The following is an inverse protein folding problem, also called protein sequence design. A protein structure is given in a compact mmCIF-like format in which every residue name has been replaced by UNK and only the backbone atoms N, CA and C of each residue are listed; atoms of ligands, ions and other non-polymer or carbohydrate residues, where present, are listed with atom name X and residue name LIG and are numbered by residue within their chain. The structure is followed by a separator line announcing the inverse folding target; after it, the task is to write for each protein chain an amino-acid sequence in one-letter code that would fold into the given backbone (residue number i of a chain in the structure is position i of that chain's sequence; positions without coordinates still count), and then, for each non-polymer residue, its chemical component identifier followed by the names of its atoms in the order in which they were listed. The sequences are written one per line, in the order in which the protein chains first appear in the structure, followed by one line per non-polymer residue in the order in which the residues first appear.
data_IF_164518910711
#
_entry.id   IF_164518910711
#
_cell.length_a   1.000
_cell.length_b   1.000
_cell.length_c   1.000
_cell.angle_alpha   90.00
_cell.angle_beta   90.00
_cell.angle_gamma   90.00
#
_symmetry.space_group_name_H-M   'P 1'
#
loop_
_entity.id
_entity.type
_entity.pdbx_description
1 polymer ?
#
# COMPACT_ATOMS: atom_id res chain seq x y z
N UNK A 1 -5.54 -31.00 -11.18
CA UNK A 1 -4.65 -29.64 -11.14
C UNK A 1 -5.36 -28.32 -11.92
N UNK A 2 -5.35 -27.46 -11.17
CA UNK A 2 -6.08 -25.96 -11.68
C UNK A 2 -4.54 -25.35 -12.39
N UNK A 3 -4.75 -25.04 -14.14
CA UNK A 3 -4.37 -24.97 -14.82
C UNK A 3 -4.42 -23.56 -14.70
N UNK A 4 -3.72 -22.28 -15.73
CA UNK A 4 -4.17 -20.88 -15.97
C UNK A 4 -5.30 -20.41 -16.77
N UNK A 5 -6.22 -21.39 -17.28
CA UNK A 5 -6.84 -21.24 -18.22
C UNK A 5 -8.60 -21.71 -18.00
N UNK A 6 -8.23 -22.31 -16.80
CA UNK A 6 -9.33 -22.79 -15.43
C UNK A 6 -10.24 -21.64 -14.60
N UNK A 7 -9.58 -20.67 -14.98
CA UNK A 7 -10.05 -19.76 -13.87
C UNK A 7 -10.37 -18.10 -14.88
N UNK A 8 -10.95 -17.35 -15.17
CA UNK A 8 -11.84 -16.34 -15.54
C UNK A 8 -10.71 -15.20 -15.68
N UNK A 9 -10.15 -14.99 -16.90
CA UNK A 9 -9.39 -13.30 -17.23
C UNK A 9 -10.32 -12.59 -17.63
N UNK A 10 -10.11 -11.41 -17.21
CA UNK A 10 -10.58 -10.00 -17.48
C UNK A 10 -9.53 -10.08 -19.32
N UNK A 11 -10.64 -9.92 -20.89
CA UNK A 11 -9.91 -10.04 -22.13
C UNK A 11 -9.27 -8.32 -22.25
N UNK A 12 -9.33 -7.55 -21.25
CA UNK A 12 -9.01 -6.46 -21.13
C UNK A 12 -7.19 -6.32 -20.79
N UNK A 13 -7.02 -7.19 -19.91
CA UNK A 13 -6.22 -7.07 -18.61
C UNK A 13 -5.18 -8.42 -19.66
N UNK A 14 -5.84 -9.55 -20.61
CA UNK A 14 -5.09 -10.40 -21.29
C UNK A 14 -5.30 -10.59 -22.63
N UNK A 15 -5.43 -9.29 -23.28
CA UNK A 15 -5.12 -9.08 -24.80
C UNK A 15 -5.19 -7.79 -25.20
N UNK A 16 -6.31 -7.12 -24.89
CA UNK A 16 -6.84 -5.69 -25.53
C UNK A 16 -5.99 -4.66 -24.88
N UNK A 17 -5.90 -4.71 -23.57
CA UNK A 17 -5.51 -2.96 -22.96
C UNK A 17 -3.62 -2.83 -23.09
N UNK A 18 -3.42 -1.93 -23.53
CA UNK A 18 -2.10 -1.56 -23.37
C UNK A 18 -1.35 -1.77 -21.85
N UNK A 19 0.23 -2.22 -21.54
CA UNK A 19 0.86 -2.24 -20.43
C UNK A 19 0.86 -1.53 -19.55
N UNK A 20 0.63 -0.19 -19.67
CA UNK A 20 0.51 0.69 -19.47
C UNK A 20 -0.77 1.39 -18.33
N UNK A 21 -1.82 0.85 -19.19
CA UNK A 21 -3.26 0.90 -18.38
C UNK A 21 -3.09 0.14 -17.52
N UNK A 22 -2.77 -1.25 -18.28
CA UNK A 22 -2.73 -2.38 -17.21
C UNK A 22 -2.01 -2.05 -15.80
N UNK A 23 -0.88 -1.46 -15.45
CA UNK A 23 -0.66 -1.09 -14.75
C UNK A 23 -0.89 -0.12 -13.63
N UNK A 24 -1.55 0.90 -14.67
CA UNK A 24 -2.36 1.79 -13.60
C UNK A 24 -3.35 1.30 -12.61
N UNK A 25 -4.20 -0.20 -12.88
CA UNK A 25 -4.90 -0.22 -12.07
C UNK A 25 -4.80 -1.62 -11.85
N UNK A 26 -3.03 -1.83 -11.15
CA UNK A 26 -2.80 -2.86 -11.18
C UNK A 26 -2.64 -2.76 -9.50
N UNK A 27 -3.05 -3.68 -8.90
CA UNK A 27 -2.53 -3.94 -7.03
C UNK A 27 -1.57 -2.94 -6.67
N UNK A 28 -0.26 -3.07 -7.28
CA UNK A 28 1.48 -2.68 -7.22
C UNK A 28 0.99 -0.91 -7.19
N UNK A 29 0.52 -0.56 -8.36
CA UNK A 29 0.74 0.66 -8.63
C UNK A 29 -0.81 0.93 -7.38
N UNK A 30 -1.96 0.66 -7.25
CA UNK A 30 -2.42 0.87 -6.08
C UNK A 30 -1.62 1.23 -4.59
N UNK A 31 -1.11 -0.06 -4.27
CA UNK A 31 -0.85 -0.19 -2.87
C UNK A 31 0.61 0.69 -2.45
N UNK A 32 1.36 0.91 -3.90
CA UNK A 32 2.36 1.95 -3.33
C UNK A 32 1.88 3.40 -3.80
N UNK A 33 0.97 3.53 -3.97
CA UNK A 33 0.40 5.23 -4.48
C UNK A 33 -0.26 5.25 -2.89
N UNK A 34 -0.86 4.79 -2.25
CA UNK A 34 -1.24 4.48 -0.50
C UNK A 34 -0.18 4.77 0.29
N UNK A 35 0.92 4.32 -0.22
CA UNK A 35 2.23 4.60 0.74
C UNK A 35 2.87 5.64 0.56
N UNK A 36 2.91 5.89 -0.60
CA UNK A 36 2.90 7.62 -1.40
C UNK A 36 2.30 8.56 -0.65
N UNK A 37 1.19 8.04 -0.11
CA UNK A 37 0.00 9.47 0.13
C UNK A 37 -0.03 9.76 1.78
N UNK A 38 0.19 8.06 2.36
CA UNK A 38 1.19 8.14 3.92
C UNK A 38 2.40 8.89 3.98
N UNK A 39 3.47 9.14 3.53
CA UNK A 39 4.16 9.68 3.16
C UNK A 39 4.17 11.11 3.12
N UNK A 40 3.22 11.47 2.32
CA UNK A 40 2.68 13.12 2.07
C UNK A 40 2.13 13.72 2.94
N UNK A 41 0.28 12.56 3.68
CA UNK A 41 0.23 12.67 5.02
C UNK A 41 1.24 13.23 6.01
N UNK A 42 2.37 12.36 6.51
CA UNK A 42 3.81 13.07 7.28
C UNK A 42 4.19 13.75 6.99
N UNK A 43 4.95 13.85 6.24
CA UNK A 43 5.30 14.92 5.76
C UNK A 43 4.83 16.30 6.09
N UNK A 44 3.21 16.38 5.47
CA UNK A 44 2.68 17.67 5.83
C UNK A 44 2.23 17.96 7.43
N UNK A 45 1.85 16.67 7.92
CA UNK A 45 1.80 16.72 9.63
C UNK A 45 3.08 16.96 10.16
N UNK A 46 4.13 16.70 9.46
CA UNK A 46 5.76 17.35 10.53
C UNK A 46 5.69 18.64 9.73
N UNK A 47 5.31 19.40 8.76
CA UNK A 47 5.29 20.92 8.25
C UNK A 47 4.30 21.70 9.48
N UNK A 48 3.50 20.94 9.69
CA UNK A 48 2.55 21.93 10.68
C UNK A 48 2.42 21.85 12.23
N UNK A 49 3.83 21.19 12.12
CA UNK A 49 4.21 20.88 13.94
C UNK A 49 4.12 19.69 14.53
N UNK A 50 3.56 18.58 14.28
CA UNK A 50 3.34 17.06 14.61
C UNK A 50 4.43 16.66 14.90
N UNK A 51 4.98 15.79 16.01
CA UNK A 51 6.34 15.63 16.36
C UNK A 51 6.75 14.06 15.27
N UNK A 52 6.91 13.93 13.85
CA UNK A 52 7.34 13.44 12.73
C UNK A 52 8.96 13.58 12.53
N UNK A 53 9.35 12.30 12.48
CA UNK A 53 11.32 12.69 12.28
C UNK A 53 11.43 12.32 11.24
N UNK A 54 12.68 12.79 10.27
CA UNK A 54 12.65 12.72 9.11
C UNK A 54 13.04 10.98 9.04
N UNK A 55 14.19 10.35 10.04
CA UNK A 55 14.39 9.16 10.11
C UNK A 55 12.59 8.25 9.80
N UNK A 56 11.52 8.81 10.54
CA UNK A 56 10.40 7.65 9.68
C UNK A 56 9.78 8.02 8.99
N UNK A 57 9.81 9.46 8.29
CA UNK A 57 9.58 9.75 6.85
C UNK A 57 10.32 8.62 5.75
N UNK A 58 11.97 8.39 5.88
CA UNK A 58 13.01 8.08 5.33
C UNK A 58 12.45 6.52 4.98
N UNK A 59 12.90 6.64 6.28
CA UNK A 59 12.03 4.54 6.55
C UNK A 59 10.88 4.23 5.38
N UNK A 60 9.81 4.98 5.82
CA UNK A 60 8.82 4.88 4.47
C UNK A 60 8.92 5.33 3.40
N UNK A 61 9.22 5.92 2.64
CA UNK A 61 9.99 5.89 1.26
C UNK A 61 10.94 5.09 1.03
N UNK A 62 12.09 4.31 1.63
CA UNK A 62 12.60 3.36 1.11
C UNK A 62 11.50 2.02 0.89
N UNK A 63 10.64 2.39 1.72
CA UNK A 63 10.20 0.45 1.88
C UNK A 63 8.65 0.84 0.89
N UNK A 64 8.48 2.16 0.20
CA UNK A 64 7.47 2.52 -1.05
C UNK A 64 7.14 1.86 -2.13
N UNK A 65 7.48 0.96 -2.53
CA UNK A 65 7.44 -0.11 -3.37
C UNK A 65 7.52 -1.60 -3.33
N UNK A 66 8.04 -1.90 -1.90
CA UNK A 66 8.28 -3.15 -1.18
C UNK A 66 6.56 -3.73 -0.57
N UNK A 67 6.07 -3.83 -1.42
CA UNK A 67 4.26 -3.93 -0.86
C UNK A 67 4.58 -5.82 -0.80
N UNK A 68 4.15 -5.98 0.64
CA UNK A 68 4.29 -7.40 1.04
C UNK A 68 3.26 -7.83 1.01
N UNK A 69 2.31 -8.20 -0.07
CA UNK A 69 0.91 -9.10 -0.58
C UNK A 69 0.34 -9.92 -0.05
N UNK A 70 1.32 -10.64 0.12
CA UNK A 70 0.64 -12.08 0.95
C UNK A 70 0.21 -11.75 2.13
N UNK A 71 1.53 -10.92 3.28
CA UNK A 71 0.93 -10.10 4.27
C UNK A 71 0.18 -9.90 4.33
N UNK A 72 -0.42 -8.98 3.35
CA UNK A 72 -1.81 -8.31 3.61
C UNK A 72 -3.00 -9.05 3.00
N UNK A 73 -2.80 -9.78 2.76
CA UNK A 73 -3.91 -10.45 2.31
C UNK A 73 -4.65 -11.76 3.21
N UNK A 74 -3.21 -12.15 4.38
CA UNK A 74 -3.28 -12.54 5.72
C UNK A 74 -3.88 -11.77 6.59
N UNK A 75 -3.33 -10.28 6.41
CA UNK A 75 -3.69 -9.39 7.55
C UNK A 75 -5.31 -9.07 7.42
N UNK A 76 -5.66 -8.82 6.31
CA UNK A 76 -7.17 -8.32 5.82
C UNK A 76 -8.06 -9.36 5.94
N UNK A 77 -7.55 -10.68 6.15
CA UNK A 77 -8.48 -12.19 6.62
C UNK A 77 -8.86 -11.76 7.57
N UNK A 78 -7.70 -11.32 8.39
CA UNK A 78 -7.77 -11.33 10.22
C UNK A 78 -8.86 -10.35 10.51
N UNK A 79 -8.92 -8.92 10.02
CA UNK A 79 -8.94 -7.43 10.28
C UNK A 79 -10.34 -7.59 9.76
N UNK A 80 -10.62 -7.90 8.43
CA UNK A 80 -11.92 -7.99 7.54
C UNK A 80 -11.82 -6.35 7.00
N UNK A 81 -10.32 -5.61 6.63
CA UNK A 81 -10.50 -4.25 6.28
C UNK A 81 -8.84 -4.14 5.50
N UNK A 82 -9.35 -3.59 4.18
CA UNK A 82 -7.57 -3.77 3.55
C UNK A 82 -7.40 -2.29 3.18
N UNK A 83 -7.33 -1.51 3.70
CA UNK A 83 -6.89 -0.19 4.44
C UNK A 83 -5.99 -0.90 5.50
N UNK A 84 -6.62 -1.18 6.51
CA UNK A 84 -6.18 -1.57 7.72
C UNK A 84 -5.00 -2.56 7.69
N UNK A 85 -5.08 -3.59 6.95
CA UNK A 85 -4.42 -4.54 6.69
C UNK A 85 -3.14 -4.14 5.83
N UNK A 86 -3.37 -3.25 5.01
CA UNK A 86 -1.91 -2.10 4.30
C UNK A 86 -1.26 -1.58 5.65
N UNK A 87 -2.05 -0.97 6.17
CA UNK A 87 -1.26 0.67 7.55
C UNK A 87 -0.64 -0.92 8.27
N UNK A 88 -1.31 -1.64 8.94
CA UNK A 88 -0.48 -2.80 10.07
C UNK A 88 0.70 -3.44 9.30
N UNK A 89 0.51 -4.00 8.15
CA UNK A 89 1.80 -4.77 6.96
C UNK A 89 2.75 -3.24 6.94
N UNK A 90 2.68 -1.95 6.81
CA UNK A 90 3.85 -1.02 6.38
C UNK A 90 4.12 -0.70 7.65
N UNK A 91 3.52 -1.04 8.91
CA UNK A 91 4.23 0.00 10.33
C UNK A 91 4.96 -1.47 10.90
N UNK A 92 4.52 -2.69 10.32
CA UNK A 92 5.29 -3.97 10.42
C UNK A 92 6.73 -3.36 10.02
N UNK A 93 6.72 -3.27 8.65
CA UNK A 93 8.08 -2.93 7.54
C UNK A 93 8.64 -1.26 7.98
N UNK A 94 7.97 -0.42 8.90
CA UNK A 94 8.51 0.60 9.19
C UNK A 94 8.20 0.63 10.33
N UNK A 95 9.20 0.10 11.56
CA UNK A 95 8.78 -0.06 12.61
C UNK A 95 9.02 1.54 13.35
N UNK A 96 9.90 2.28 12.68
CA UNK A 96 9.97 3.91 13.49
C UNK A 96 8.69 4.58 13.27
N UNK A 97 8.22 4.45 11.93
CA UNK A 97 6.75 4.91 11.65
C UNK A 97 5.83 4.87 11.53
N UNK A 98 5.87 3.29 12.33
CA UNK A 98 4.31 2.70 12.71
C UNK A 98 3.89 3.63 13.62
N UNK A 99 3.75 4.54 14.43
CA UNK A 99 2.67 5.11 15.37
C UNK A 99 2.48 6.16 14.31
N UNK A 100 2.88 6.45 13.16
CA UNK A 100 2.49 8.19 12.48
C UNK A 100 1.78 7.67 10.89
N UNK A 101 1.89 6.27 10.75
CA UNK A 101 1.44 5.82 9.65
C UNK A 101 -0.02 6.05 9.65
N UNK A 102 -0.88 6.71 8.59
CA UNK A 102 -2.35 6.82 8.45
C UNK A 102 -2.76 7.60 9.93
N UNK A 103 -2.04 8.81 10.96
CA UNK A 103 -2.41 9.22 11.65
C UNK A 103 -3.32 10.54 11.63
N UNK A 104 -4.87 10.63 12.08
CA UNK A 104 -5.66 11.37 11.99
C UNK A 104 -6.44 10.94 10.30
N UNK A 105 -6.15 10.40 9.77
CA UNK A 105 -7.01 9.90 8.56
C UNK A 105 -8.01 9.05 8.49
N UNK A 106 -8.90 8.78 7.37
CA UNK A 106 -9.87 7.17 7.51
C UNK A 106 -9.61 6.86 5.84
N UNK A 107 -10.48 5.90 5.63
CA UNK A 107 -10.18 4.87 4.60
C UNK A 107 -10.56 5.11 3.33
N UNK A 108 -11.09 6.38 2.88
CA UNK A 108 -11.89 6.72 1.66
C UNK A 108 -10.59 6.89 0.74
#
# INVERSE_FOLDING_TARGET
MENSYSSYKSPLSSRYASKEMQFLFSDQFKFSTWRRLWIILAQAEKEIGLSITDDQIEEMKSAVNDVAFEAAAAEEKATRHDVMAHVHVFAKQCPKAAPIIHLGATSC
#
